data_IF_102167279919
#
_entry.id   IF_102167279919
#
_cell.length_a   1.000
_cell.length_b   1.000
_cell.length_c   1.000
_cell.angle_alpha   90.00
_cell.angle_beta   90.00
_cell.angle_gamma   90.00
#
_symmetry.space_group_name_H-M   'P 1'
#
loop_
_entity.id
_entity.type
_entity.pdbx_description
1 polymer ?
#
# COMPACT_ATOMS: atom_id res chain seq x y z
N UNK A 1 0.65 9.62 -18.17
CA UNK A 1 0.66 7.23 -18.28
C UNK A 1 0.06 7.30 -16.73
N UNK A 2 -0.44 6.90 -16.13
CA UNK A 2 -1.85 5.72 -16.40
C UNK A 2 -2.65 5.44 -15.75
N UNK A 3 -3.62 5.44 -16.51
CA UNK A 3 -4.93 4.31 -16.18
C UNK A 3 -3.85 2.77 -16.61
N UNK A 4 -4.03 2.07 -16.01
CA UNK A 4 -4.32 0.44 -16.31
C UNK A 4 -2.93 -0.15 -17.40
N UNK A 5 -1.66 0.61 -16.35
CA UNK A 5 -0.63 -0.55 -17.46
C UNK A 5 0.27 -1.45 -16.30
N UNK A 6 0.07 -2.68 -16.66
CA UNK A 6 1.14 -3.59 -16.03
C UNK A 6 2.39 -3.27 -15.59
N UNK A 7 3.08 -3.74 -14.58
CA UNK A 7 4.83 -3.36 -14.59
C UNK A 7 5.53 -2.42 -13.95
N UNK A 8 4.09 -1.04 -13.93
CA UNK A 8 4.65 0.84 -13.24
C UNK A 8 4.19 0.82 -11.88
N UNK A 9 3.72 0.27 -11.76
CA UNK A 9 2.73 0.89 -10.19
C UNK A 9 2.29 -0.54 -9.18
N UNK A 10 2.76 -0.70 -7.97
CA UNK A 10 2.78 -1.41 -7.27
C UNK A 10 1.49 -0.73 -6.24
N UNK A 11 0.68 -2.20 -5.75
CA UNK A 11 -0.51 -1.55 -5.10
C UNK A 11 -0.31 -2.78 -4.07
N UNK A 12 -0.65 -3.00 -2.90
CA UNK A 12 -0.94 -3.99 -1.71
C UNK A 12 -2.25 -4.30 -1.69
N UNK A 13 -2.20 -5.60 -1.07
CA UNK A 13 -3.85 -6.26 -0.64
C UNK A 13 -3.53 -6.77 0.68
N UNK A 14 -4.08 -6.50 0.99
CA UNK A 14 -4.62 -7.75 2.51
C UNK A 14 -5.57 -7.79 3.00
N UNK A 15 -5.88 -9.46 3.58
CA UNK A 15 -6.65 -9.95 3.89
C UNK A 15 -6.58 -10.36 5.18
N UNK A 16 -7.11 -10.52 6.67
CA UNK A 16 -6.97 -11.41 7.69
C UNK A 16 -8.42 -12.04 7.80
N UNK A 17 -9.44 -11.93 6.89
CA UNK A 17 -10.97 -12.85 7.17
C UNK A 17 -11.60 -12.75 5.34
N UNK A 18 -11.93 -13.96 5.30
CA UNK A 18 -12.18 -14.29 4.30
C UNK A 18 -13.04 -14.02 2.76
N UNK A 19 -13.72 -12.66 3.31
CA UNK A 19 -14.26 -12.21 2.67
C UNK A 19 -13.96 -9.91 2.43
N UNK A 20 -13.17 -9.66 3.19
CA UNK A 20 -12.80 -8.28 3.34
C UNK A 20 -11.61 -8.84 2.42
N UNK A 21 -11.55 -7.60 2.01
CA UNK A 21 -10.07 -7.19 1.26
C UNK A 21 -9.21 -5.61 1.83
N UNK A 22 -8.38 -5.36 2.22
CA UNK A 22 -7.74 -3.78 2.20
C UNK A 22 -7.22 -3.94 0.84
N UNK A 23 -7.44 -3.10 -0.02
CA UNK A 23 -6.46 -2.53 -0.96
C UNK A 23 -5.85 -1.51 -0.80
N UNK A 24 -5.06 -1.44 -0.81
CA UNK A 24 -3.74 0.11 -0.90
C UNK A 24 -2.75 0.19 -1.77
N UNK A 25 -3.06 1.44 -2.48
CA UNK A 25 -2.91 2.24 -3.20
C UNK A 25 -2.25 3.30 -3.08
N UNK A 26 -0.86 3.88 -2.78
CA UNK A 26 -0.16 5.07 -2.69
C UNK A 26 -0.63 6.32 -2.80
N UNK A 27 -1.39 6.15 -4.56
CA UNK A 27 -1.79 7.51 -5.24
C UNK A 27 -3.00 7.46 -5.13
N UNK A 28 -3.82 6.94 -4.04
CA UNK A 28 -5.14 6.44 -4.05
C UNK A 28 -5.97 6.24 -5.33
N UNK A 29 -5.62 5.79 -6.66
CA UNK A 29 -6.31 4.97 -7.37
C UNK A 29 -6.88 3.95 -7.14
N UNK A 30 -8.21 3.97 -7.85
CA UNK A 30 -9.16 3.35 -8.28
C UNK A 30 -8.64 1.81 -8.91
N UNK A 31 -8.89 0.76 -8.58
CA UNK A 31 -8.12 -0.23 -9.06
C UNK A 31 -8.65 -0.12 -10.34
N UNK A 32 -8.42 -0.82 -11.25
CA UNK A 32 -8.36 -1.06 -12.95
C UNK A 32 -9.59 -2.00 -13.08
N UNK A 33 -10.30 -2.17 -14.63
CA UNK A 33 -11.49 -2.98 -14.87
C UNK A 33 -10.88 -4.34 -14.66
N UNK A 34 -9.87 -4.90 -15.03
CA UNK A 34 -9.30 -6.07 -14.75
C UNK A 34 -9.35 -6.81 -13.43
N UNK A 35 -8.34 -5.92 -12.73
CA UNK A 35 -8.67 -6.14 -11.36
C UNK A 35 -9.77 -6.04 -10.21
N UNK A 36 -10.71 -5.32 -10.76
CA UNK A 36 -12.26 -5.47 -10.06
C UNK A 36 -13.15 -6.75 -10.70
N UNK A 37 -12.83 -6.97 -11.67
CA UNK A 37 -13.86 -8.17 -11.89
C UNK A 37 -12.63 -9.68 -11.53
N UNK A 38 -11.59 -9.46 -11.82
CA UNK A 38 -10.62 -10.54 -11.50
C UNK A 38 -10.52 -10.99 -10.05
N UNK A 39 -9.52 -10.56 -9.43
CA UNK A 39 -8.96 -10.08 -8.26
C UNK A 39 -10.59 -10.26 -6.90
N UNK A 40 -10.49 -8.56 -7.47
CA UNK A 40 -11.22 -7.92 -5.75
C UNK A 40 -12.91 -8.60 -6.25
N UNK A 41 -13.15 -9.12 -7.63
CA UNK A 41 -14.80 -9.64 -6.73
C UNK A 41 -14.97 -10.79 -6.23
N UNK A 42 -13.85 -11.44 -5.87
CA UNK A 42 -13.33 -12.81 -5.29
C UNK A 42 -14.37 -12.30 -3.81
N UNK A 43 -14.23 -10.60 -3.16
CA UNK A 43 -14.16 -9.89 -2.05
C UNK A 43 -15.71 -9.43 -1.83
N UNK A 44 -16.87 -9.75 -0.87
CA UNK A 44 -18.12 -9.26 -0.35
C UNK A 44 -17.68 -7.90 -0.65
N UNK A 45 -16.41 -7.20 0.49
CA UNK A 45 -16.34 -5.99 1.09
C UNK A 45 -14.48 -6.05 0.90
N UNK A 46 -14.47 -4.74 0.05
CA UNK A 46 -13.33 -3.94 -0.53
C UNK A 46 -13.04 -2.73 0.02
N UNK A 47 -11.77 -2.79 1.36
CA UNK A 47 -11.51 -1.33 1.70
C UNK A 47 -10.41 -0.58 0.85
N UNK A 48 -10.71 0.52 0.81
CA UNK A 48 -9.73 1.30 0.06
C UNK A 48 -9.61 2.78 0.46
N UNK A 49 -7.59 3.33 -0.06
CA UNK A 49 -7.69 4.72 1.11
C UNK A 49 -8.27 5.38 0.19
N UNK A 50 -8.93 6.83 0.65
CA UNK A 50 -9.28 7.85 -0.21
C UNK A 50 -8.50 8.90 -0.74
N UNK A 51 -6.73 8.92 -0.21
CA UNK A 51 -6.08 10.10 -0.06
C UNK A 51 -4.89 9.43 -0.61
N UNK A 52 -4.26 10.29 -1.15
CA UNK A 52 -2.75 10.14 -1.73
C UNK A 52 -1.57 10.15 -0.72
N UNK A 53 -1.09 9.35 -0.71
CA UNK A 53 0.21 9.34 0.73
C UNK A 53 1.52 9.48 -0.18
N UNK A 54 1.73 9.54 -2.14
CA UNK A 54 2.70 9.31 -2.27
C UNK A 54 2.39 10.74 -3.34
N UNK A 55 3.90 11.16 -3.73
CA UNK A 55 3.69 12.33 -4.51
C UNK A 55 3.48 11.63 -6.13
N UNK A 56 2.99 12.01 -7.37
CA UNK A 56 3.05 11.93 -8.54
C UNK A 56 4.51 11.74 -9.04
N UNK A 57 5.26 12.69 -8.88
CA UNK A 57 6.90 12.23 -9.19
C UNK A 57 7.64 11.29 -8.70
N UNK A 58 7.26 10.47 -7.73
CA UNK A 58 8.00 9.68 -7.11
C UNK A 58 7.83 8.40 -7.72
N UNK A 59 9.33 7.50 -7.43
CA UNK A 59 9.11 6.13 -7.67
C UNK A 59 8.96 5.25 -6.20
N UNK A 60 7.74 5.83 -5.49
CA UNK A 60 8.42 4.74 -4.00
C UNK A 60 7.09 3.88 -3.48
N UNK A 61 6.41 3.68 -4.70
CA UNK A 61 4.96 2.97 -4.41
C UNK A 61 5.57 1.90 -3.78
N UNK A 62 6.03 0.61 -4.62
CA UNK A 62 6.67 -0.23 -3.69
C UNK A 62 7.18 -0.06 -1.77
N UNK A 63 7.85 0.75 -1.88
CA UNK A 63 8.14 0.76 -0.84
C UNK A 63 7.07 1.34 0.52
N UNK A 64 6.02 2.29 -0.09
CA UNK A 64 5.10 2.02 0.40
C UNK A 64 3.70 0.62 0.73
N UNK A 65 3.88 0.23 -0.07
CA UNK A 65 3.17 -1.21 -0.38
C UNK A 65 3.96 -2.28 1.05
N UNK A 66 5.27 -2.11 0.87
CA UNK A 66 5.98 -2.97 2.23
C UNK A 66 5.82 -2.56 3.66
N UNK A 67 5.78 -1.47 3.66
CA UNK A 67 5.67 -0.03 4.63
C UNK A 67 4.08 -0.56 5.42
N UNK A 68 3.46 -0.48 4.48
CA UNK A 68 1.72 -0.79 4.30
C UNK A 68 1.82 -2.69 5.38
N UNK A 69 2.42 -3.25 4.60
CA UNK A 69 1.82 -4.55 4.60
C UNK A 69 2.62 -4.87 6.21
N UNK A 70 4.03 -4.73 6.19
CA UNK A 70 4.44 -4.65 7.61
C UNK A 70 3.78 -4.00 8.92
N UNK A 71 3.73 -3.43 8.73
CA UNK A 71 2.70 -2.27 9.89
C UNK A 71 1.40 -2.98 10.38
N UNK A 72 0.75 -3.29 8.63
CA UNK A 72 -1.25 -4.17 8.60
C UNK A 72 -0.85 -5.67 9.79
N UNK A 73 0.27 -6.25 9.03
CA UNK A 73 -0.04 -7.67 9.77
C UNK A 73 0.91 -7.65 11.24
N UNK A 74 0.92 -6.52 11.83
CA UNK A 74 0.90 -6.12 13.43
C UNK A 74 0.11 -6.09 14.14
N UNK A 75 -0.37 -7.31 15.13
CA UNK A 75 -0.96 -7.10 15.92
C UNK A 75 -1.90 -5.72 16.15
N UNK A 76 -2.93 -4.97 16.57
CA UNK A 76 -3.32 -3.83 16.88
C UNK A 76 -3.35 -3.03 15.67
N UNK A 77 -2.84 -3.48 14.23
CA UNK A 77 -2.88 -2.23 13.24
C UNK A 77 -4.23 -2.96 12.74
N UNK A 78 -5.59 -1.65 12.49
CA UNK A 78 -6.79 -1.68 11.53
C UNK A 78 -6.21 -0.79 10.48
N UNK A 79 -6.80 -0.67 9.51
CA UNK A 79 -6.19 -0.27 8.15
C UNK A 79 -6.74 1.06 8.08
N UNK A 80 -7.37 1.93 9.04
CA UNK A 80 -7.24 3.28 9.08
C UNK A 80 -5.97 3.61 10.10
N UNK A 81 -5.72 3.23 11.36
CA UNK A 81 -4.57 3.80 12.36
C UNK A 81 -3.49 3.14 11.24
N UNK A 82 -3.09 2.36 10.11
CA UNK A 82 -2.27 2.23 9.14
C UNK A 82 -1.66 3.05 8.94
N UNK A 83 -3.15 3.54 7.82
CA UNK A 83 -3.54 4.65 6.97
C UNK A 83 -2.66 6.22 7.54
N UNK A 84 -3.38 6.43 8.32
CA UNK A 84 -2.94 7.36 9.87
C UNK A 84 -1.14 7.76 10.37
N UNK A 85 -0.88 6.33 10.46
CA UNK A 85 0.50 6.38 10.40
C UNK A 85 1.62 6.69 9.57
N UNK A 86 1.15 6.47 8.34
CA UNK A 86 1.73 6.89 6.77
C UNK A 86 1.51 7.81 7.11
N UNK A 87 0.54 8.36 6.97
CA UNK A 87 0.35 10.23 6.74
C UNK A 87 1.11 10.85 8.03
N UNK A 88 1.14 10.45 8.99
CA UNK A 88 1.43 11.23 10.02
C UNK A 88 2.85 11.72 9.66
N UNK A 89 4.23 11.12 8.85
CA UNK A 89 5.17 11.29 8.55
C UNK A 89 5.17 12.46 7.52
N UNK A 90 5.77 13.35 7.67
CA UNK A 90 5.82 14.52 7.16
C UNK A 90 6.17 14.39 5.66
N UNK A 91 5.25 14.79 4.45
CA UNK A 91 5.18 14.90 3.50
C UNK A 91 6.43 15.15 2.36
N UNK A 92 7.05 15.99 2.55
CA UNK A 92 8.45 16.42 2.38
C UNK A 92 9.70 14.73 2.95
N UNK A 93 9.51 14.54 3.93
CA UNK A 93 10.33 13.52 3.96
C UNK A 93 9.92 12.48 3.85
N UNK A 94 8.57 11.83 3.68
CA UNK A 94 7.91 10.58 3.81
C UNK A 94 8.58 9.76 3.00
N UNK A 95 8.85 9.58 1.48
CA UNK A 95 9.69 8.87 0.49
C UNK A 95 10.76 8.48 0.89
N UNK A 96 11.62 9.76 1.50
CA UNK A 96 13.10 9.40 2.35
C UNK A 96 13.01 8.05 3.36
N UNK A 97 12.28 8.63 4.10
CA UNK A 97 11.87 8.01 5.54
C UNK A 97 11.49 6.07 5.11
N UNK A 98 10.26 5.75 4.58
CA UNK A 98 10.02 4.91 3.70
C UNK A 98 11.14 3.82 3.06
N UNK A 99 11.74 5.13 2.36
CA UNK A 99 12.99 4.04 1.22
C UNK A 99 13.90 3.50 2.26
N UNK A 100 14.69 4.24 3.32
CA UNK A 100 15.43 4.02 4.60
C UNK A 100 15.20 2.79 5.09
N UNK A 101 13.82 2.78 5.57
CA UNK A 101 13.10 1.63 6.26
C UNK A 101 13.00 0.17 5.68
N UNK A 102 12.92 0.36 4.21
CA UNK A 102 12.72 -0.59 3.74
C UNK A 102 14.04 -1.34 3.40
N UNK A 103 15.42 -0.68 3.42
CA UNK A 103 16.32 -0.43 2.87
C UNK A 103 16.97 -1.26 4.25
N UNK A 104 17.15 -0.57 5.15
CA UNK A 104 17.32 -1.37 6.89
C UNK A 104 16.56 -3.07 7.09
N UNK A 105 15.43 -3.21 6.47
CA UNK A 105 14.93 -4.19 6.63
C UNK A 105 15.38 -5.31 5.38
N UNK A 106 15.69 -5.08 4.39
CA UNK A 106 16.67 -6.04 3.55
C UNK A 106 17.71 -5.97 3.51
N UNK A 107 18.73 -5.42 4.79
CA UNK A 107 19.96 -5.79 4.85
C UNK A 107 19.83 -6.39 6.73
N UNK A 108 19.10 -7.21 6.80
CA UNK A 108 18.80 -7.86 8.27
C UNK A 108 19.39 -9.08 7.64
N UNK A 109 20.39 -9.63 8.56
CA UNK A 109 20.58 -11.10 7.82
C UNK A 109 19.37 -12.01 7.62
N UNK A 110 19.03 -12.52 7.11
CA UNK A 110 18.28 -14.14 7.10
C UNK A 110 18.03 -14.65 7.95
N UNK A 111 17.16 -15.02 8.76
CA UNK A 111 17.20 -15.51 10.24
C UNK A 111 16.39 -17.28 9.29
#
# INVERSE_FOLDING_TARGET
>A
MRKGTVGEHWIACYSDKPNTLEYFDSFAEEPNCDMRQSMLANFSLVKQNKFSLQSLLSDTCGHYCICFLIIRSKQGNNFSSVLQKLHSIPSESRDAVLKSFVQRLAMLPSI
#
